data_IF_832584770134
#
_entry.id   IF_832584770134
#
_cell.length_a   1.000
_cell.length_b   1.000
_cell.length_c   1.000
_cell.angle_alpha   90.00
_cell.angle_beta   90.00
_cell.angle_gamma   90.00
#
_symmetry.space_group_name_H-M   'P 1'
#
loop_
_entity.id
_entity.type
_entity.pdbx_description
1 polymer ?
#
# COMPACT_ATOMS: atom_id res chain seq x y z
N UNK A 1 -9.56 19.55 27.38
CA UNK A 1 -10.17 19.83 25.57
C UNK A 1 -9.88 18.82 24.52
N UNK A 2 -10.27 18.19 24.04
CA UNK A 2 -10.05 17.51 22.97
C UNK A 2 -10.71 17.99 21.58
N UNK A 3 -9.67 19.70 21.12
CA UNK A 3 -10.49 19.75 19.84
C UNK A 3 -9.93 19.29 18.62
N UNK A 4 -10.25 19.18 17.58
CA UNK A 4 -10.07 18.73 16.10
C UNK A 4 -8.77 19.18 15.38
N UNK A 5 -8.45 20.47 16.42
CA UNK A 5 -7.01 21.24 15.87
C UNK A 5 -5.82 20.49 16.07
N UNK A 6 -6.01 19.69 17.33
CA UNK A 6 -4.94 18.47 18.05
C UNK A 6 -4.63 17.38 17.08
N UNK A 7 -5.75 17.01 16.94
CA UNK A 7 -6.01 15.87 15.61
C UNK A 7 -5.10 16.09 14.36
N UNK A 8 -4.98 17.24 14.78
CA UNK A 8 -4.04 17.46 13.18
C UNK A 8 -2.72 17.99 13.52
N UNK A 9 -2.13 17.11 14.35
CA UNK A 9 -0.25 16.97 15.04
C UNK A 9 -0.52 15.34 14.82
N UNK A 10 0.78 15.25 14.53
CA UNK A 10 1.34 13.81 14.69
C UNK A 10 1.59 13.27 15.85
N UNK A 11 0.96 12.59 16.55
CA UNK A 11 1.82 12.24 17.86
C UNK A 11 3.42 12.28 18.33
N UNK A 12 3.82 11.13 17.41
CA UNK A 12 4.74 10.74 17.56
C UNK A 12 6.26 11.54 16.69
N UNK A 13 5.70 12.93 16.13
CA UNK A 13 6.40 13.60 15.25
C UNK A 13 6.55 15.38 15.89
N UNK A 14 5.30 15.49 16.60
CA UNK A 14 4.85 16.63 16.98
C UNK A 14 5.17 17.79 15.98
N UNK A 15 4.48 17.19 14.69
CA UNK A 15 4.33 18.70 13.57
C UNK A 15 3.09 18.17 12.48
N UNK A 16 2.60 19.68 11.70
CA UNK A 16 1.47 19.09 11.31
C UNK A 16 1.40 17.41 10.17
N UNK A 17 0.00 17.09 11.03
CA UNK A 17 0.03 15.56 10.29
C UNK A 17 -0.87 15.87 8.68
N UNK A 18 -0.24 16.16 7.87
CA UNK A 18 -0.24 16.02 6.33
C UNK A 18 -0.28 14.65 5.69
N UNK A 19 -1.16 14.97 4.65
CA UNK A 19 -1.63 13.36 3.61
C UNK A 19 0.30 12.57 3.54
N UNK A 20 0.93 13.83 2.90
CA UNK A 20 2.37 13.60 2.61
C UNK A 20 3.14 13.21 3.93
N UNK A 21 2.99 13.81 5.34
CA UNK A 21 3.69 13.15 6.36
C UNK A 21 3.04 11.64 6.43
N UNK A 22 2.11 11.54 6.57
CA UNK A 22 1.55 10.32 6.70
C UNK A 22 1.67 8.83 6.26
N UNK A 23 1.79 9.78 5.04
CA UNK A 23 2.51 8.05 4.04
C UNK A 23 3.40 7.87 3.63
N UNK A 24 4.89 9.42 3.56
CA UNK A 24 6.07 9.24 3.48
C UNK A 24 7.13 9.44 4.51
N UNK A 25 6.77 10.50 5.52
CA UNK A 25 7.61 10.74 6.08
C UNK A 25 7.80 10.66 8.15
N UNK A 26 6.03 10.00 8.16
CA UNK A 26 5.91 9.82 9.62
C UNK A 26 7.16 8.99 10.04
N UNK A 27 7.62 9.49 11.05
CA UNK A 27 8.85 8.21 11.87
C UNK A 27 8.47 7.69 12.65
N UNK A 28 6.89 7.25 12.60
CA UNK A 28 6.21 5.60 13.38
C UNK A 28 7.11 4.47 12.48
N UNK A 29 6.99 3.43 13.36
CA UNK A 29 7.45 1.91 12.90
C UNK A 29 6.30 1.71 11.99
N UNK A 30 5.17 2.31 11.49
CA UNK A 30 3.67 1.50 11.05
C UNK A 30 4.25 2.06 9.59
N UNK A 31 4.92 2.94 9.23
CA UNK A 31 4.65 3.72 8.24
C UNK A 31 6.24 2.74 7.51
N UNK A 32 7.05 3.34 8.08
CA UNK A 32 8.71 2.57 7.65
C UNK A 32 8.50 1.11 7.45
N UNK A 33 7.94 0.08 8.21
CA UNK A 33 7.87 -1.10 8.10
C UNK A 33 7.47 -1.45 6.88
N UNK A 34 5.93 -0.83 7.30
CA UNK A 34 4.98 -1.22 5.55
C UNK A 34 5.92 -1.18 3.95
N UNK A 35 6.68 0.25 4.23
CA UNK A 35 7.66 0.46 2.92
C UNK A 35 9.00 -0.54 3.03
N UNK A 36 9.40 -0.61 3.84
CA UNK A 36 10.08 -1.62 3.96
C UNK A 36 10.00 -3.24 3.45
N UNK A 37 8.77 -3.39 4.29
CA UNK A 37 7.89 -5.11 3.70
C UNK A 37 7.78 -5.22 2.29
N UNK A 38 6.98 -4.22 1.67
CA UNK A 38 6.84 -4.18 0.50
C UNK A 38 8.17 -4.29 -0.13
N UNK A 39 9.57 -3.16 0.02
CA UNK A 39 10.05 -3.09 -0.86
C UNK A 39 10.93 -4.87 -0.50
N UNK A 40 11.10 -5.51 0.26
CA UNK A 40 11.64 -6.80 0.25
C UNK A 40 10.39 -7.88 -0.69
N UNK A 41 9.27 -7.68 -0.74
CA UNK A 41 8.43 -8.84 -1.66
C UNK A 41 8.49 -8.10 -3.07
N UNK A 42 9.20 -7.13 -3.56
CA UNK A 42 9.82 -6.87 -4.73
C UNK A 42 11.10 -6.61 -5.05
N UNK A 43 11.73 -6.96 -4.79
CA UNK A 43 13.36 -6.93 -4.73
C UNK A 43 13.98 -7.52 -6.04
N UNK A 44 12.95 -8.14 -7.02
CA UNK A 44 13.23 -8.79 -8.16
C UNK A 44 12.74 -7.75 -9.45
N UNK A 45 12.61 -7.00 -8.65
CA UNK A 45 11.77 -5.00 -9.68
C UNK A 45 13.10 -4.00 -9.10
N UNK A 46 14.00 -4.18 -9.67
CA UNK A 46 14.95 -2.89 -9.56
C UNK A 46 14.94 -2.04 -9.93
N UNK A 47 14.22 -1.50 -11.33
CA UNK A 47 13.56 -0.61 -11.95
C UNK A 47 12.01 0.10 -11.15
N UNK A 48 11.71 -0.34 -10.18
CA UNK A 48 10.67 0.15 -9.43
C UNK A 48 11.25 1.77 -8.89
N UNK A 49 10.44 2.49 -8.95
CA UNK A 49 10.98 4.06 -8.86
C UNK A 49 10.80 4.18 -6.77
N UNK A 50 11.58 5.07 -6.59
CA UNK A 50 11.47 5.11 -5.09
C UNK A 50 10.04 6.51 -5.33
N UNK A 51 9.59 5.97 -3.68
CA UNK A 51 8.19 6.36 -3.46
C UNK A 51 8.79 8.26 -3.36
N UNK A 52 7.71 8.71 -4.01
CA UNK A 52 7.65 10.19 -3.40
C UNK A 52 5.94 10.87 -3.60
N UNK A 53 5.59 11.73 -2.92
CA UNK A 53 4.04 12.54 -2.95
C UNK A 53 3.44 12.30 -3.71
N UNK A 54 4.07 12.57 -5.16
CA UNK A 54 3.94 12.69 -6.44
C UNK A 54 3.05 11.05 -6.84
N UNK A 55 4.14 10.13 -6.51
CA UNK A 55 4.09 8.62 -7.20
C UNK A 55 2.86 8.18 -6.53
N UNK A 56 3.15 8.08 -5.00
CA UNK A 56 1.76 7.30 -4.08
C UNK A 56 0.00 8.16 -4.59
N UNK A 57 -0.31 8.79 -5.23
CA UNK A 57 -1.54 8.85 -5.31
C UNK A 57 -1.67 8.88 -6.67
N UNK A 58 -0.55 9.22 -7.40
CA UNK A 58 -0.45 9.16 -9.20
C UNK A 58 0.25 7.48 -9.85
N UNK A 59 0.21 6.32 -8.67
CA UNK A 59 0.89 5.41 -8.96
C UNK A 59 0.33 4.24 -10.27
N UNK A 60 -0.89 4.37 -10.36
CA UNK A 60 -1.37 3.95 -11.45
C UNK A 60 -1.28 4.48 -12.81
N UNK A 61 -0.78 5.36 -12.95
CA UNK A 61 0.31 6.01 -14.23
C UNK A 61 1.49 5.50 -14.32
N UNK A 62 1.97 4.72 -13.47
CA UNK A 62 3.47 4.36 -14.04
C UNK A 62 3.64 3.35 -15.17
N UNK A 63 4.43 3.26 -15.95
CA UNK A 63 4.43 2.20 -16.86
C UNK A 63 5.77 1.86 -16.76
N UNK A 64 6.05 0.63 -16.90
CA UNK A 64 7.09 -0.07 -16.78
C UNK A 64 7.31 -0.79 -18.13
N UNK A 65 8.57 -0.69 -18.56
CA UNK A 65 9.04 -1.36 -20.27
C UNK A 65 10.21 -2.51 -19.59
N UNK A 66 9.88 -3.28 -20.27
CA UNK A 66 10.77 -4.34 -21.01
C UNK A 66 12.06 -4.11 -21.37
N UNK A 67 13.27 -4.64 -21.31
CA UNK A 67 14.35 -4.26 -22.50
C UNK A 67 14.07 -4.01 -23.41
N UNK A 68 13.34 -4.82 -24.13
CA UNK A 68 12.60 -4.26 -25.18
C UNK A 68 11.80 -3.60 -25.97
N UNK A 69 11.71 -2.80 -25.15
CA UNK A 69 10.76 -1.22 -24.89
C UNK A 69 9.40 -1.88 -24.56
N UNK A 70 8.68 -2.69 -24.66
CA UNK A 70 7.13 -3.05 -24.00
C UNK A 70 6.65 -2.95 -22.43
N UNK A 71 5.53 -2.45 -23.19
CA UNK A 71 5.09 -1.97 -21.51
C UNK A 71 4.74 -3.28 -20.43
N UNK A 72 4.97 -3.39 -19.82
CA UNK A 72 5.11 -4.47 -18.58
C UNK A 72 3.57 -4.06 -17.86
N UNK A 73 2.82 -4.86 -18.30
CA UNK A 73 1.12 -4.53 -17.68
C UNK A 73 1.34 -4.70 -16.28
N UNK A 74 1.40 -6.30 -16.35
CA UNK A 74 1.40 -6.97 -14.81
C UNK A 74 2.49 -6.48 -14.06
N UNK A 75 3.37 -5.86 -13.72
CA UNK A 75 4.40 -5.09 -13.19
C UNK A 75 3.57 -3.90 -12.62
N UNK A 76 3.64 -3.08 -13.68
CA UNK A 76 2.83 -1.68 -13.29
C UNK A 76 1.49 -1.82 -12.33
N UNK A 77 0.83 -2.98 -12.78
CA UNK A 77 -0.32 -3.27 -11.70
C UNK A 77 0.13 -3.63 -10.33
N UNK A 78 0.77 -4.65 -10.47
CA UNK A 78 1.54 -5.22 -8.96
C UNK A 78 2.11 -4.21 -8.39
N UNK A 79 2.98 -2.83 -8.88
CA UNK A 79 2.67 -1.65 -8.04
C UNK A 79 2.34 -1.02 -7.72
N UNK A 80 1.01 -0.69 -8.77
CA UNK A 80 0.15 0.04 -8.35
C UNK A 80 -1.08 -0.14 -6.87
N UNK A 81 -1.20 -1.97 -6.77
CA UNK A 81 -1.82 -2.70 -6.14
C UNK A 81 -1.30 -2.51 -4.67
N UNK A 82 0.39 -2.83 -4.83
CA UNK A 82 0.99 -2.65 -3.73
C UNK A 82 1.74 -1.15 -2.91
N UNK A 83 1.64 -0.27 -3.72
CA UNK A 83 1.49 0.91 -3.17
C UNK A 83 0.14 1.83 -2.60
N UNK A 84 -1.31 0.75 -3.02
CA UNK A 84 -2.52 1.42 -3.07
C UNK A 84 -2.58 0.81 -1.31
N UNK A 85 -2.52 -0.73 -0.89
CA UNK A 85 -2.84 -1.09 -0.13
C UNK A 85 -1.93 -1.00 0.88
N UNK A 86 -0.35 -0.35 0.84
CA UNK A 86 0.20 -0.16 1.68
C UNK A 86 -0.21 1.16 2.35
N UNK A 87 -0.20 2.63 1.63
CA UNK A 87 -0.93 3.36 2.27
C UNK A 87 -2.18 3.18 2.49
N UNK A 88 -2.85 2.74 2.37
CA UNK A 88 -4.32 2.72 2.91
C UNK A 88 -3.93 1.63 4.46
N UNK A 89 -2.79 0.71 4.42
CA UNK A 89 -2.72 0.23 5.76
C UNK A 89 -2.26 1.46 6.99
N UNK A 90 -1.45 2.07 6.19
CA UNK A 90 -0.67 3.29 7.14
C UNK A 90 -1.97 4.19 7.37
N UNK A 91 -2.47 4.70 6.60
CA UNK A 91 -3.70 5.56 6.54
C UNK A 91 -4.47 4.84 8.12
N UNK A 92 -4.91 3.28 7.97
CA UNK A 92 -5.68 2.80 9.30
C UNK A 92 -4.55 2.45 10.37
N UNK A 93 -3.65 2.59 10.25
CA UNK A 93 -2.74 2.26 11.55
C UNK A 93 -2.80 3.89 12.36
N UNK A 94 -2.25 4.71 11.22
CA UNK A 94 -2.66 5.85 12.43
C UNK A 94 -3.81 6.58 12.52
N UNK A 95 -5.05 5.71 11.71
CA UNK A 95 -6.15 6.23 12.59
C UNK A 95 -6.36 5.51 13.65
N UNK A 96 -5.86 4.07 14.16
CA UNK A 96 -6.29 3.05 14.99
C UNK A 96 -5.45 4.05 16.21
N UNK A 97 -4.29 4.58 16.32
CA UNK A 97 -3.19 5.06 16.82
C UNK A 97 -3.49 6.69 17.44
N UNK A 98 -4.16 7.35 16.59
CA UNK A 98 -4.63 8.55 16.74
C UNK A 98 -5.84 8.67 16.94
N UNK A 99 -7.02 8.16 16.85
CA UNK A 99 -8.14 8.34 17.26
C UNK A 99 -9.01 7.33 18.15
N UNK A 100 -8.67 6.24 17.65
CA UNK A 100 -9.44 5.08 17.70
C UNK A 100 -9.06 4.38 19.52
N UNK A 101 -7.37 3.93 19.50
CA UNK A 101 -7.02 3.30 20.57
C UNK A 101 -5.56 3.81 21.06
N UNK A 102 -5.36 5.14 21.38
CA UNK A 102 -4.18 6.33 21.56
C UNK A 102 -2.99 5.20 22.70
N UNK A 103 -3.82 5.15 23.67
CA UNK A 103 -2.75 4.27 24.43
C UNK A 103 -2.12 2.71 23.62
N UNK A 104 -2.59 2.18 23.05
CA UNK A 104 -1.92 0.69 22.38
C UNK A 104 -0.80 1.15 21.62
N UNK A 105 0.11 0.49 22.17
CA UNK A 105 1.01 0.25 21.68
C UNK A 105 1.11 -1.34 20.64
N UNK A 106 1.03 -0.81 19.09
CA UNK A 106 1.35 -1.81 18.51
C UNK A 106 3.17 -2.47 18.15
N UNK A 107 2.92 -3.81 17.62
CA UNK A 107 4.27 -4.17 17.79
C UNK A 107 4.73 -4.65 15.95
N UNK A 108 5.74 -4.55 15.74
CA UNK A 108 6.38 -4.84 14.33
C UNK A 108 5.77 -5.80 13.95
N UNK A 109 5.63 -7.19 14.53
CA UNK A 109 5.13 -7.94 13.93
C UNK A 109 3.77 -8.31 13.91
N UNK A 110 2.79 -7.11 14.65
CA UNK A 110 1.61 -7.03 14.23
C UNK A 110 1.42 -6.12 12.89
N UNK A 111 1.99 -5.08 13.01
CA UNK A 111 2.07 -4.22 11.86
C UNK A 111 2.36 -5.19 11.05
N UNK A 112 3.65 -6.50 10.94
CA UNK A 112 4.29 -7.20 9.35
C UNK A 112 2.71 -8.06 9.16
N UNK A 113 1.82 -8.73 9.91
CA UNK A 113 0.75 -9.77 10.04
C UNK A 113 -0.24 -9.17 9.42
N UNK A 114 0.02 -7.78 9.75
CA UNK A 114 -1.24 -6.97 9.21
C UNK A 114 -1.15 -6.29 7.59
N UNK A 115 -0.05 -6.14 7.58
CA UNK A 115 0.99 -5.98 5.90
C UNK A 115 0.32 -6.95 4.96
N UNK A 116 1.07 -8.42 6.11
CA UNK A 116 0.52 -9.63 5.16
C UNK A 116 -0.67 -10.13 4.68
N UNK A 117 -1.82 -10.16 5.54
CA UNK A 117 -3.21 -9.59 5.77
C UNK A 117 -3.48 -8.83 4.53
N UNK A 118 -3.27 -7.84 4.69
CA UNK A 118 -3.70 -6.57 3.41
C UNK A 118 -3.49 -6.74 2.38
N UNK A 119 -2.05 -7.45 1.83
CA UNK A 119 -2.13 -8.03 0.77
C UNK A 119 -2.54 -9.08 0.50
N UNK A 120 -2.68 -10.28 1.08
CA UNK A 120 -3.39 -11.37 0.80
C UNK A 120 -5.07 -11.19 0.75
N UNK A 121 -5.51 -10.31 1.07
CA UNK A 121 -6.89 -9.97 1.03
C UNK A 121 -6.63 -9.08 -0.70
N UNK A 122 -6.27 -8.38 -0.90
CA UNK A 122 -5.69 -7.82 -2.13
C UNK A 122 -5.61 -9.30 -3.53
N UNK A 123 -4.89 -9.71 -3.08
CA UNK A 123 -4.80 -11.23 -3.91
C UNK A 123 -6.00 -11.73 -4.17
N UNK A 124 -7.04 -12.07 -3.04
CA UNK A 124 -7.99 -12.95 -3.13
C UNK A 124 -9.38 -12.13 -3.75
N UNK A 125 -9.21 -10.65 -3.32
CA UNK A 125 -10.56 -10.16 -4.28
C UNK A 125 -9.71 -10.03 -6.05
N UNK A 126 -8.39 -10.01 -6.08
CA UNK A 126 -8.27 -10.27 -7.38
C UNK A 126 -8.49 -11.65 -7.77
N UNK A 127 -8.49 -12.96 -7.33
CA UNK A 127 -8.63 -14.03 -7.68
C UNK A 127 -10.17 -13.97 -7.96
N UNK A 128 -11.32 -13.33 -7.03
CA UNK A 128 -12.40 -13.61 -7.19
C UNK A 128 -13.22 -12.66 -8.38
N UNK A 129 -12.41 -11.58 -8.83
CA UNK A 129 -12.38 -10.95 -10.10
C UNK A 129 -12.80 -11.54 -11.43
N UNK A 130 -12.03 -12.87 -11.25
CA UNK A 130 -11.73 -13.86 -12.26
C UNK A 130 -12.93 -15.06 -12.26
N UNK A 131 -14.07 -15.17 -11.31
CA UNK A 131 -14.93 -15.09 -11.78
C UNK A 131 -16.17 -14.99 -12.73
N UNK A 132 -16.49 -15.81 -13.73
CA UNK A 132 -16.66 -15.36 -14.71
C UNK A 132 -18.58 -15.86 -14.66
N UNK A 133 -18.75 -16.83 -13.91
CA UNK A 133 -20.38 -17.49 -13.92
C UNK A 133 -20.86 -15.81 -13.32
N UNK A 134 -20.15 -15.22 -12.10
CA UNK A 134 -20.62 -14.05 -11.21
C UNK A 134 -20.23 -12.78 -12.23
N UNK A 135 -19.24 -12.29 -12.63
CA UNK A 135 -18.97 -11.14 -13.35
C UNK A 135 -18.80 -10.86 -14.94
N UNK A 136 -19.28 -12.04 -15.59
CA UNK A 136 -19.47 -12.64 -16.93
C UNK A 136 -18.11 -11.52 -17.95
N UNK A 137 -18.29 -10.61 -18.50
CA UNK A 137 -17.33 -10.29 -19.57
C UNK A 137 -16.70 -9.16 -18.57
N UNK A 138 -17.07 -8.74 -17.32
CA UNK A 138 -15.86 -7.77 -16.20
C UNK A 138 -15.34 -8.60 -15.64
N UNK A 139 -15.19 -10.13 -15.85
CA UNK A 139 -13.89 -10.73 -15.17
C UNK A 139 -13.05 -10.52 -15.77
N UNK A 140 -12.07 -10.77 -14.81
CA UNK A 140 -10.57 -10.46 -15.15
C UNK A 140 -10.02 -11.93 -15.83
N UNK A 141 -9.02 -11.97 -16.55
CA UNK A 141 -8.47 -13.29 -17.09
C UNK A 141 -7.70 -13.88 -15.54
N UNK A 142 -7.57 -14.89 -15.71
CA UNK A 142 -6.94 -15.68 -14.77
C UNK A 142 -5.26 -15.61 -14.87
N UNK A 143 -5.00 -15.99 -15.87
CA UNK A 143 -3.60 -15.34 -16.54
C UNK A 143 -3.12 -14.08 -16.13
N UNK A 144 -3.96 -13.13 -16.43
CA UNK A 144 -3.32 -11.30 -16.07
C UNK A 144 -3.52 -11.59 -14.31
N UNK A 145 -4.31 -12.08 -13.89
CA UNK A 145 -3.91 -12.45 -12.05
C UNK A 145 -2.58 -13.08 -11.80
N UNK A 146 -2.26 -14.22 -12.27
CA UNK A 146 -1.12 -15.05 -12.08
C UNK A 146 0.01 -14.26 -12.66
N UNK A 147 -0.04 -13.49 -13.99
CA UNK A 147 1.14 -12.72 -14.76
C UNK A 147 1.16 -11.27 -12.83
N UNK A 148 0.62 -11.08 -12.77
CA UNK A 148 0.72 -10.15 -11.44
C UNK A 148 0.97 -10.53 -9.93
N UNK A 149 0.72 -11.82 -9.57
CA UNK A 149 1.24 -12.24 -8.67
C UNK A 149 2.49 -12.72 -8.35
N UNK A 150 3.04 -13.83 -9.78
CA UNK A 150 4.14 -14.40 -9.81
C UNK A 150 5.37 -13.80 -9.79
#
# INVERSE_FOLDING_TARGET
VDTLEIRGICPACNIPEISEHIALECDTPSQKLIWTDRAAMVQKYRDWPKLNWGLVPGCNLVKFKSLQGKVTKHKGRLFTILVLVGRHLIWNLRVDRAITNPDRIITNSEIHNQWLKAVNSALQCDRMSTDKLRLGPLALKSQLVLNTWS
#
